data_IF_094560136344
#
_entry.id   IF_094560136344
#
_cell.length_a   1.000
_cell.length_b   1.000
_cell.length_c   1.000
_cell.angle_alpha   90.00
_cell.angle_beta   90.00
_cell.angle_gamma   90.00
#
_symmetry.space_group_name_H-M   'P 1'
#
loop_
_entity.id
_entity.type
_entity.pdbx_description
1 polymer ?
#
# COMPACT_ATOMS: atom_id res chain seq x y z
N UNK A 1 2.85 12.16 -7.83
CA UNK A 1 2.33 12.53 -9.20
C UNK A 1 1.43 11.61 -9.79
N UNK A 2 0.50 11.90 -10.52
CA UNK A 2 -0.87 11.01 -11.11
C UNK A 2 -0.11 10.35 -12.45
N UNK A 3 -0.43 9.25 -12.97
CA UNK A 3 -0.50 8.29 -13.81
C UNK A 3 0.05 9.51 -15.12
N UNK A 4 -1.10 10.11 -15.35
CA UNK A 4 -1.48 10.73 -16.68
C UNK A 4 -0.19 11.98 -17.14
N UNK A 5 -0.26 12.67 -15.45
CA UNK A 5 0.76 13.63 -15.75
C UNK A 5 1.86 12.98 -16.55
N UNK A 6 2.24 11.83 -15.64
CA UNK A 6 3.85 10.97 -15.80
C UNK A 6 4.52 10.40 -17.38
N UNK A 7 3.18 10.30 -17.87
CA UNK A 7 2.84 9.48 -19.33
C UNK A 7 3.64 10.73 -19.83
N UNK A 8 2.72 11.81 -20.12
CA UNK A 8 3.13 13.32 -20.40
C UNK A 8 4.06 13.53 -20.62
N UNK A 9 4.53 13.66 -18.86
CA UNK A 9 6.33 13.97 -19.26
C UNK A 9 7.33 13.19 -20.05
N UNK A 10 7.27 12.18 -19.64
CA UNK A 10 8.08 10.78 -20.46
C UNK A 10 8.09 10.67 -22.01
N UNK A 11 6.67 10.88 -22.44
CA UNK A 11 6.89 11.12 -23.71
C UNK A 11 7.56 12.61 -23.88
N UNK A 12 7.14 13.63 -23.85
CA UNK A 12 7.86 14.84 -23.70
C UNK A 12 9.34 15.16 -23.53
N UNK A 13 10.04 14.38 -22.87
CA UNK A 13 11.21 13.89 -22.43
C UNK A 13 11.54 13.13 -23.42
N UNK A 14 11.28 12.23 -23.81
CA UNK A 14 11.63 11.46 -25.26
C UNK A 14 11.69 11.60 -26.80
N UNK A 15 11.20 13.44 -26.57
CA UNK A 15 10.88 14.07 -27.86
C UNK A 15 10.00 13.61 -28.91
N UNK A 16 8.74 12.74 -28.47
CA UNK A 16 7.56 11.63 -29.09
C UNK A 16 6.44 13.33 -29.34
N UNK A 17 5.65 12.95 -30.38
CA UNK A 17 4.50 13.24 -30.37
C UNK A 17 3.58 12.58 -29.80
N UNK A 18 2.37 13.16 -30.58
CA UNK A 18 1.42 12.18 -29.72
C UNK A 18 0.93 11.03 -30.49
N UNK A 19 1.05 11.22 -31.75
CA UNK A 19 1.21 10.30 -33.03
C UNK A 19 2.34 9.98 -32.91
N UNK A 20 3.48 10.23 -33.08
CA UNK A 20 4.34 8.79 -33.07
C UNK A 20 4.48 7.95 -31.73
N UNK A 21 3.81 8.47 -30.31
CA UNK A 21 3.64 6.89 -29.36
C UNK A 21 2.56 6.19 -29.63
N UNK A 22 1.30 6.77 -30.04
CA UNK A 22 0.34 6.03 -30.77
C UNK A 22 0.51 5.12 -31.72
N UNK A 23 1.70 5.51 -33.14
CA UNK A 23 1.90 4.68 -33.76
C UNK A 23 3.29 3.34 -33.23
N UNK A 24 3.79 3.38 -31.91
CA UNK A 24 4.90 2.53 -31.54
C UNK A 24 3.70 1.45 -30.66
N UNK A 25 2.58 2.31 -30.37
CA UNK A 25 1.86 1.84 -29.25
C UNK A 25 0.62 0.38 -29.98
N UNK A 26 0.38 0.90 -31.65
CA UNK A 26 -0.76 0.57 -32.49
C UNK A 26 -2.14 0.93 -31.90
N UNK A 27 -2.08 2.20 -31.44
CA UNK A 27 -3.23 2.85 -30.83
C UNK A 27 -3.60 4.36 -31.67
N UNK A 28 -4.80 4.60 -31.38
CA UNK A 28 -5.05 6.03 -32.12
C UNK A 28 -4.66 6.92 -31.51
N UNK A 29 -3.74 8.50 -32.11
CA UNK A 29 -3.47 9.79 -31.29
C UNK A 29 -4.85 10.11 -30.06
N UNK A 30 -5.55 9.81 -30.05
CA UNK A 30 -7.11 9.90 -29.79
C UNK A 30 -6.78 8.95 -28.00
N UNK A 31 -6.25 7.94 -28.48
CA UNK A 31 -6.46 7.15 -27.13
C UNK A 31 -4.89 7.66 -26.38
N UNK A 32 -3.72 8.00 -27.14
CA UNK A 32 -2.97 8.69 -26.26
C UNK A 32 -3.42 10.03 -25.69
N UNK A 33 -4.27 10.43 -26.26
CA UNK A 33 -4.73 11.82 -25.83
C UNK A 33 -5.14 11.80 -24.76
N UNK A 34 -6.36 11.15 -24.45
CA UNK A 34 -7.34 10.74 -22.99
C UNK A 34 -6.27 9.80 -21.99
N UNK A 35 -5.32 9.01 -22.15
CA UNK A 35 -4.39 8.63 -21.53
C UNK A 35 -3.77 9.77 -20.61
N UNK A 36 -3.26 11.06 -21.70
CA UNK A 36 -2.44 12.07 -21.15
C UNK A 36 -3.41 13.23 -19.82
N UNK A 37 -4.41 13.58 -20.71
CA UNK A 37 -5.38 14.44 -19.90
C UNK A 37 -5.96 13.30 -19.02
N UNK A 38 -5.99 11.99 -18.59
CA UNK A 38 -6.99 11.37 -17.39
C UNK A 38 -8.65 10.41 -17.91
N UNK A 39 -8.95 10.67 -19.05
CA UNK A 39 -9.96 10.74 -19.38
C UNK A 39 -10.42 9.12 -19.81
N UNK A 40 -9.27 8.40 -20.00
CA UNK A 40 -8.84 7.31 -20.07
C UNK A 40 -8.06 6.68 -19.35
N UNK A 41 -7.76 5.05 -19.24
CA UNK A 41 -6.27 4.72 -18.62
C UNK A 41 -5.92 3.26 -19.99
N UNK A 42 -4.81 2.90 -19.88
CA UNK A 42 -4.80 1.90 -20.65
C UNK A 42 -4.89 0.36 -19.83
N UNK A 43 -4.83 -0.17 -20.58
CA UNK A 43 -4.77 -2.24 -20.09
C UNK A 43 -3.76 -2.08 -19.97
N UNK A 44 -3.63 -3.15 -19.03
CA UNK A 44 -2.31 -3.54 -18.51
C UNK A 44 -1.63 -4.09 -19.06
N UNK A 45 -1.77 -4.70 -20.73
CA UNK A 45 -0.86 -5.04 -21.56
C UNK A 45 -0.18 -3.21 -22.20
N UNK A 46 -1.27 -2.52 -22.59
CA UNK A 46 -0.68 -1.27 -22.96
C UNK A 46 0.33 -0.49 -21.98
N UNK A 47 -0.13 -0.57 -20.39
CA UNK A 47 0.83 -0.10 -19.13
C UNK A 47 2.38 -0.57 -19.52
N UNK A 48 2.13 -2.47 -19.53
CA UNK A 48 3.15 -2.64 -19.63
C UNK A 48 4.37 -2.10 -21.10
N UNK A 49 3.55 -2.53 -22.16
CA UNK A 49 4.20 -1.73 -23.47
C UNK A 49 4.55 -0.10 -23.36
N UNK A 50 3.66 0.88 -22.19
CA UNK A 50 5.00 1.98 -22.14
C UNK A 50 5.73 1.79 -21.21
N UNK A 51 5.96 0.72 -20.34
CA UNK A 51 6.72 0.80 -18.75
C UNK A 51 8.19 0.68 -20.01
N UNK A 52 7.63 -0.22 -21.07
CA UNK A 52 8.93 -1.20 -21.89
C UNK A 52 9.60 0.17 -22.77
N UNK A 53 8.62 0.78 -23.65
CA UNK A 53 8.47 2.19 -24.53
C UNK A 53 9.91 2.77 -23.54
N UNK A 54 9.82 3.49 -22.29
CA UNK A 54 10.18 4.55 -21.70
C UNK A 54 11.60 3.73 -20.42
N UNK A 55 11.43 2.54 -20.96
CA UNK A 55 12.01 1.89 -20.33
C UNK A 55 12.34 2.25 -18.24
N UNK A 56 11.21 2.69 -17.94
CA UNK A 56 10.49 2.91 -16.41
C UNK A 56 9.78 1.24 -16.16
N UNK A 57 10.18 1.21 -14.53
CA UNK A 57 9.12 0.23 -14.07
C UNK A 57 7.90 0.87 -14.55
N UNK A 58 6.80 -0.68 -14.01
CA UNK A 58 5.11 -0.05 -14.12
C UNK A 58 5.08 1.20 -12.78
N UNK A 59 5.70 0.31 -11.58
CA UNK A 59 5.41 0.95 -10.52
C UNK A 59 5.96 2.21 -10.90
N UNK A 60 6.74 2.99 -11.33
CA UNK A 60 7.22 4.09 -11.36
C UNK A 60 6.53 5.03 -12.34
N UNK A 61 6.10 4.41 -13.59
CA UNK A 61 5.28 4.76 -14.72
C UNK A 61 3.60 4.94 -14.16
N UNK A 62 3.23 4.67 -13.38
CA UNK A 62 2.21 4.79 -12.46
C UNK A 62 2.09 5.45 -11.00
N UNK A 63 3.24 5.90 -10.85
CA UNK A 63 3.87 6.61 -9.70
C UNK A 63 3.55 6.19 -8.90
N UNK A 64 3.45 4.51 -8.37
CA UNK A 64 3.44 3.58 -7.01
C UNK A 64 4.94 4.26 -6.26
N UNK A 65 4.71 5.13 -5.20
CA UNK A 65 5.61 5.20 -4.28
C UNK A 65 6.21 3.55 -3.89
N UNK A 66 7.14 3.65 -3.73
CA UNK A 66 8.15 2.40 -2.85
C UNK A 66 7.57 2.53 -1.69
N UNK A 67 6.93 1.79 -1.20
CA UNK A 67 6.87 1.79 0.17
C UNK A 67 8.25 1.58 0.59
N UNK A 68 9.09 2.90 0.74
CA UNK A 68 10.46 2.97 1.41
C UNK A 68 10.12 1.97 2.83
N UNK A 69 11.24 1.20 3.34
CA UNK A 69 10.75 0.67 4.06
C UNK A 69 11.41 1.74 5.52
N UNK A 70 10.47 2.71 5.50
CA UNK A 70 10.43 3.86 6.87
C UNK A 70 10.65 2.79 8.11
N UNK A 71 11.50 3.04 8.59
CA UNK A 71 12.11 2.31 10.28
C UNK A 71 10.86 2.19 10.83
N UNK A 72 10.42 0.99 10.81
CA UNK A 72 9.64 0.48 11.55
C UNK A 72 10.44 1.30 13.09
N UNK A 73 9.34 1.53 13.78
CA UNK A 73 9.61 2.54 15.02
C UNK A 73 10.94 1.47 15.97
N UNK A 74 12.06 1.81 16.36
CA UNK A 74 12.92 0.95 16.89
C UNK A 74 12.22 0.48 18.48
N UNK A 75 11.24 1.19 18.90
CA UNK A 75 10.48 0.29 20.27
C UNK A 75 9.51 -0.37 19.36
N UNK A 76 8.95 -0.45 18.60
CA UNK A 76 7.64 -1.76 17.42
C UNK A 76 8.34 -2.70 17.74
N UNK A 77 9.78 -2.47 17.11
CA UNK A 77 10.95 -3.74 16.74
C UNK A 77 11.21 -4.25 17.81
N UNK A 78 11.78 -3.35 19.15
CA UNK A 78 12.17 -4.05 20.43
C UNK A 78 11.19 -5.22 20.71
N UNK A 79 9.64 -5.08 20.25
CA UNK A 79 8.35 -5.93 21.04
C UNK A 79 8.17 -7.07 20.20
N UNK A 80 8.97 -7.24 19.30
CA UNK A 80 8.67 -8.16 18.20
C UNK A 80 9.27 -9.74 19.15
N UNK A 81 8.71 -10.51 19.14
CA UNK A 81 8.64 -11.80 19.83
C UNK A 81 8.38 -11.64 21.18
N UNK A 82 7.58 -10.38 21.85
CA UNK A 82 7.39 -10.44 23.07
C UNK A 82 5.81 -10.35 23.15
N UNK A 83 5.61 -10.77 24.67
CA UNK A 83 4.43 -10.87 25.02
C UNK A 83 4.03 -9.15 24.74
N UNK A 84 2.66 -9.31 24.63
CA UNK A 84 1.85 -7.84 24.28
C UNK A 84 0.67 -7.85 24.68
N UNK A 85 -0.04 -7.17 25.25
CA UNK A 85 -1.56 -6.52 25.40
C UNK A 85 -1.81 -5.01 24.19
N UNK A 86 -2.48 -5.58 23.04
CA UNK A 86 -3.09 -4.84 22.10
C UNK A 86 -4.51 -4.47 22.86
N UNK A 87 -4.98 -3.20 22.57
CA UNK A 87 -6.06 -2.10 22.57
C UNK A 87 -6.46 -1.89 21.18
N UNK A 88 -7.45 -2.28 21.37
CA UNK A 88 -8.19 -1.76 19.60
C UNK A 88 -8.83 0.01 20.04
N UNK A 89 -9.24 0.29 18.98
CA UNK A 89 -10.12 1.61 18.67
C UNK A 89 -11.26 0.83 17.57
N UNK A 90 -12.85 1.18 18.17
CA UNK A 90 -13.24 0.87 16.98
C UNK A 90 -13.57 2.32 16.12
N UNK A 91 -14.05 1.88 14.84
CA UNK A 91 -14.48 2.90 14.14
C UNK A 91 -16.18 3.43 14.26
N UNK A 92 -15.96 4.36 14.57
CA UNK A 92 -17.32 5.33 15.22
C UNK A 92 -18.53 5.26 13.73
N UNK A 93 -19.12 4.69 14.10
CA UNK A 93 -19.88 4.33 12.39
C UNK A 93 -21.33 4.06 13.09
N UNK A 94 -21.40 3.08 13.87
CA UNK A 94 -23.03 2.59 14.77
C UNK A 94 -23.62 2.81 16.06
N UNK A 95 -23.49 3.12 16.42
CA UNK A 95 -24.23 3.60 17.86
C UNK A 95 -24.87 2.44 18.37
N UNK A 96 -24.36 1.96 19.62
CA UNK A 96 -24.23 0.99 20.90
C UNK A 96 -23.20 0.04 20.84
N UNK A 97 -22.93 0.48 22.38
CA UNK A 97 -22.03 -0.44 23.03
C UNK A 97 -20.37 -0.15 23.15
N UNK A 98 -19.98 0.39 24.45
CA UNK A 98 -18.75 0.65 24.81
C UNK A 98 -18.05 -1.05 24.61
N UNK A 99 -17.29 -1.63 23.97
CA UNK A 99 -16.35 -2.59 24.47
C UNK A 99 -15.02 -2.32 24.19
N UNK A 100 -14.14 -2.22 25.03
CA UNK A 100 -12.88 -2.27 24.74
C UNK A 100 -12.95 -3.64 23.80
N UNK A 101 -11.91 -4.03 22.99
CA UNK A 101 -11.49 -5.02 23.15
C UNK A 101 -10.08 -5.38 22.48
N UNK A 102 -9.50 -6.01 23.82
CA UNK A 102 -8.00 -6.13 24.19
C UNK A 102 -7.47 -7.92 23.77
N UNK A 103 -6.54 -7.62 23.07
CA UNK A 103 -5.79 -8.82 22.76
C UNK A 103 -5.03 -9.06 23.98
N UNK A 104 -4.89 -9.76 24.75
CA UNK A 104 -3.78 -10.33 25.81
C UNK A 104 -3.24 -11.34 26.27
N UNK A 105 -1.44 -11.01 26.38
CA UNK A 105 -0.94 -12.34 26.29
C UNK A 105 -0.62 -12.68 24.65
N UNK A 106 -0.69 -11.57 23.87
CA UNK A 106 -0.26 -12.05 22.30
C UNK A 106 0.86 -11.86 21.74
N UNK A 107 1.64 -12.64 21.27
CA UNK A 107 2.79 -12.42 20.99
C UNK A 107 3.19 -11.48 19.11
N UNK A 108 4.12 -10.45 19.41
CA UNK A 108 4.02 -9.39 18.42
C UNK A 108 5.03 -9.95 17.39
N UNK A 109 4.44 -11.06 16.09
CA UNK A 109 4.93 -11.82 15.49
C UNK A 109 6.20 -10.74 13.98
N UNK A 110 5.14 -9.96 13.54
CA UNK A 110 5.75 -8.85 12.49
C UNK A 110 5.01 -7.45 12.69
N UNK A 111 5.50 -6.46 12.81
CA UNK A 111 5.48 -5.02 12.12
C UNK A 111 5.72 -4.42 11.04
N UNK A 112 4.95 -3.79 10.82
CA UNK A 112 4.99 -2.58 9.36
C UNK A 112 4.92 -1.76 9.62
N UNK A 113 4.70 -0.94 8.68
CA UNK A 113 4.14 0.88 8.56
C UNK A 113 2.95 1.28 9.22
N UNK A 114 1.85 -0.06 8.16
CA UNK A 114 1.03 -0.13 9.15
C UNK A 114 -0.29 -1.11 9.70
N UNK A 115 0.24 -1.97 10.18
CA UNK A 115 -0.03 -2.84 11.25
C UNK A 115 0.96 -3.55 12.25
N UNK A 116 0.15 -4.36 12.44
CA UNK A 116 1.04 -5.29 13.21
C UNK A 116 0.49 -7.09 13.20
N UNK A 117 1.48 -7.86 13.14
CA UNK A 117 0.82 -9.20 13.22
C UNK A 117 0.46 -10.11 14.76
N UNK A 118 -0.42 -10.39 15.40
CA UNK A 118 -0.26 -10.48 16.23
C UNK A 118 -0.49 -12.29 16.34
N UNK A 119 0.06 -12.97 17.17
CA UNK A 119 -0.22 -14.12 17.55
C UNK A 119 -0.91 -14.65 19.29
N UNK A 120 -2.43 -15.08 19.07
CA UNK A 120 -3.23 -15.38 19.76
C UNK A 120 -3.36 -16.37 20.13
N UNK A 121 -3.85 -17.06 21.50
CA UNK A 121 -3.89 -18.63 22.08
C UNK A 121 -5.71 -18.50 22.12
N UNK A 122 -6.37 -19.07 20.90
CA UNK A 122 -7.67 -19.65 20.49
C UNK A 122 -8.18 -21.13 21.12
N UNK A 123 -8.72 -21.44 21.66
CA UNK A 123 -9.22 -22.99 21.56
C UNK A 123 -8.33 -24.13 21.91
N UNK A 124 -6.98 -23.96 22.45
CA UNK A 124 -6.07 -24.76 22.28
C UNK A 124 -4.99 -24.28 20.39
N UNK A 125 -5.70 -23.42 19.91
CA UNK A 125 -4.57 -23.23 18.59
C UNK A 125 -4.44 -21.75 18.65
N UNK A 126 -3.27 -21.71 17.70
CA UNK A 126 -2.45 -20.55 17.96
C UNK A 126 -3.14 -20.25 16.75
N UNK A 127 -3.96 -18.51 16.28
CA UNK A 127 -3.94 -17.68 15.52
C UNK A 127 -3.73 -16.87 15.04
N UNK A 128 -3.07 -16.66 13.80
CA UNK A 128 -2.38 -15.40 13.95
C UNK A 128 -3.39 -13.88 12.84
N UNK A 129 -3.34 -13.03 13.49
CA UNK A 129 -3.94 -12.01 13.35
C UNK A 129 -3.57 -10.62 12.81
N UNK A 130 -4.07 -9.95 11.64
CA UNK A 130 -3.60 -8.72 11.51
C UNK A 130 -4.02 -7.49 11.95
N UNK A 131 -3.76 -6.65 12.46
CA UNK A 131 -4.26 -5.44 13.32
C UNK A 131 -3.35 -4.36 12.57
N UNK A 132 -4.47 -3.07 11.85
CA UNK A 132 -4.08 -2.14 11.19
C UNK A 132 -3.75 -1.02 12.45
N UNK A 133 -2.98 0.06 12.34
CA UNK A 133 -2.60 0.58 13.15
C UNK A 133 -3.90 1.48 13.85
N UNK A 134 -4.52 2.13 12.31
CA UNK A 134 -6.01 2.91 13.02
C UNK A 134 -6.43 2.89 13.66
N UNK A 135 -6.71 0.93 14.02
CA UNK A 135 -7.12 0.51 14.69
C UNK A 135 -7.15 -0.20 16.54
N UNK A 136 -5.89 0.65 16.54
CA UNK A 136 -4.90 0.48 17.81
C UNK A 136 -4.77 1.91 18.49
N UNK A 137 -5.35 1.39 19.23
CA UNK A 137 -5.61 2.59 20.78
C UNK A 137 -4.28 2.46 21.45
N UNK A 138 -3.46 1.53 22.14
CA UNK A 138 -2.06 1.24 22.75
C UNK A 138 -1.91 -0.17 22.48
N UNK A 139 -0.48 -0.54 22.47
CA UNK A 139 0.40 -1.87 22.68
C UNK A 139 1.25 -1.54 23.64
N UNK A 140 0.76 -2.60 25.22
CA UNK A 140 1.45 -2.78 26.02
C UNK A 140 2.95 -3.71 26.07
N UNK A 141 3.82 -3.92 26.27
CA UNK A 141 4.52 -4.94 26.69
C UNK A 141 4.28 -5.93 27.92
N UNK A 142 4.14 -6.85 27.94
CA UNK A 142 3.93 -8.09 29.09
C UNK A 142 4.71 -8.25 29.61
N UNK A 143 5.65 -6.98 30.18
CA UNK A 143 6.69 -7.33 31.25
C UNK A 143 6.41 -7.59 32.96
N UNK A 144 6.48 -9.26 32.92
CA UNK A 144 6.80 -9.54 34.47
C UNK A 144 7.91 -9.02 34.97
#
# INVERSE_FOLDING_TARGET
>A
MNFNNKLYRLRKSSGLTQEEMADKLQVSRQTISNWETGSASPSLEKALELADLFSVSLDELVGRKQIENQVISPLLQSLLHKKVTIHLTYDVDDVHMFGESSYKNCELVAVNERSVRILVQEKKQNVEKLIFFKNILTIESDVI
#
